data_IF_447968809870
#
_entry.id   IF_447968809870
#
_cell.length_a   1.000
_cell.length_b   1.000
_cell.length_c   1.000
_cell.angle_alpha   90.00
_cell.angle_beta   90.00
_cell.angle_gamma   90.00
#
_symmetry.space_group_name_H-M   'P 1'
#
loop_
_entity.id
_entity.type
_entity.pdbx_description
1 polymer ?
#
# COMPACT_ATOMS: atom_id res chain seq x y z
N UNK A 1 7.67 15.20 2.91
CA UNK A 1 6.74 15.74 3.80
C UNK A 1 6.59 17.14 3.13
N UNK A 2 5.75 17.96 2.30
CA UNK A 2 5.46 19.26 1.69
C UNK A 2 5.95 20.04 3.31
N UNK A 3 6.62 20.94 3.40
CA UNK A 3 6.78 21.94 4.52
C UNK A 3 5.88 23.15 4.83
N UNK A 4 4.78 23.07 3.99
CA UNK A 4 3.68 23.92 4.76
C UNK A 4 2.43 22.95 5.19
N UNK A 5 2.56 21.60 4.85
CA UNK A 5 1.88 20.80 5.97
C UNK A 5 1.83 20.86 7.22
N UNK A 6 1.51 21.04 8.29
CA UNK A 6 1.82 21.40 9.86
C UNK A 6 1.61 20.32 10.26
N UNK A 7 1.48 18.99 9.91
CA UNK A 7 1.50 17.30 10.60
C UNK A 7 3.01 17.01 11.05
N UNK A 8 4.34 17.59 10.39
CA UNK A 8 5.45 17.24 11.35
C UNK A 8 6.02 18.43 12.36
N UNK A 9 4.93 19.15 12.53
CA UNK A 9 5.32 19.92 14.12
C UNK A 9 4.71 19.81 15.38
N UNK A 10 3.27 18.79 14.59
CA UNK A 10 2.34 18.30 16.18
C UNK A 10 2.48 16.72 16.18
N UNK A 11 3.45 16.13 15.24
CA UNK A 11 3.58 14.33 14.96
C UNK A 11 4.15 14.69 17.03
N UNK A 12 3.52 13.60 17.61
CA UNK A 12 4.88 13.26 18.63
C UNK A 12 4.65 11.82 19.07
N UNK A 13 5.50 11.04 19.16
CA UNK A 13 5.69 9.48 19.86
C UNK A 13 5.90 8.76 18.87
N UNK A 14 4.72 7.49 18.90
CA UNK A 14 4.34 6.45 18.38
C UNK A 14 3.71 6.75 17.00
N UNK A 15 3.20 7.10 15.11
CA UNK A 15 3.21 7.05 14.44
C UNK A 15 2.20 5.74 13.59
N UNK A 16 1.19 5.69 12.64
CA UNK A 16 0.49 4.60 12.08
C UNK A 16 0.62 4.76 10.43
N UNK A 17 1.15 4.16 9.81
CA UNK A 17 1.50 3.79 8.51
C UNK A 17 0.92 2.87 8.03
N UNK A 18 -0.53 3.24 7.08
CA UNK A 18 -1.29 2.05 6.52
C UNK A 18 -0.85 1.87 4.94
N UNK A 19 -0.60 0.46 4.36
CA UNK A 19 -0.40 0.36 3.37
C UNK A 19 -1.84 -0.61 2.87
N UNK A 20 -1.98 -0.33 1.42
CA UNK A 20 -3.39 -0.60 1.19
C UNK A 20 -3.23 -1.70 -0.17
N UNK A 21 -3.74 -3.07 0.27
CA UNK A 21 -3.49 -3.21 -0.52
C UNK A 21 -4.95 -3.68 -1.80
N UNK A 22 -5.50 -4.55 -2.54
CA UNK A 22 -6.20 -4.33 -3.65
C UNK A 22 -7.16 -5.16 -2.43
N UNK A 23 -8.43 -4.48 -2.81
CA UNK A 23 -9.41 -4.33 -1.96
C UNK A 23 -11.20 -4.68 -3.16
N UNK A 24 -11.80 -5.37 -2.86
CA UNK A 24 -13.47 -5.60 -3.75
C UNK A 24 -14.55 -5.63 -2.64
N UNK A 25 -15.69 -5.34 -3.22
CA UNK A 25 -16.68 -5.70 -2.88
C UNK A 25 -17.36 -7.14 -3.70
N UNK A 26 -18.05 -7.84 -2.51
CA UNK A 26 -18.17 -9.06 -2.76
C UNK A 26 -19.70 -9.38 -2.35
N UNK A 27 -20.26 -9.47 -3.39
CA UNK A 27 -21.88 -9.97 -3.75
C UNK A 27 -22.28 -11.05 -3.63
N UNK A 28 -23.19 -11.07 -2.71
CA UNK A 28 -24.02 -12.42 -2.48
C UNK A 28 -24.88 -12.48 -3.21
N UNK A 29 -25.09 -12.09 -4.50
CA UNK A 29 -25.94 -12.42 -5.53
C UNK A 29 -24.79 -13.50 -6.57
N UNK A 30 -23.53 -14.00 -5.79
CA UNK A 30 -22.70 -14.60 -6.60
C UNK A 30 -22.78 -16.10 -6.23
N UNK A 31 -23.35 -16.51 -5.26
CA UNK A 31 -23.54 -17.69 -4.48
C UNK A 31 -24.73 -18.04 -4.64
N UNK A 32 -26.01 -17.18 -4.81
CA UNK A 32 -27.45 -17.71 -4.97
C UNK A 32 -27.74 -18.53 -3.79
N UNK A 33 -27.24 -18.30 -2.47
CA UNK A 33 -27.48 -19.07 -1.34
C UNK A 33 -28.29 -17.87 -0.03
N UNK A 34 -29.33 -18.76 -0.02
CA UNK A 34 -30.43 -18.12 1.60
C UNK A 34 -29.73 -17.41 2.44
N UNK A 35 -30.07 -15.92 3.21
CA UNK A 35 -29.06 -15.89 4.67
C UNK A 35 -27.90 -15.26 4.45
N UNK A 36 -27.63 -14.84 3.58
CA UNK A 36 -26.38 -14.55 3.18
C UNK A 36 -26.06 -12.60 3.27
N UNK A 37 -24.95 -12.52 3.71
CA UNK A 37 -24.84 -11.05 3.29
C UNK A 37 -23.29 -10.33 2.72
N UNK A 38 -23.75 -9.35 2.20
CA UNK A 38 -22.66 -8.82 1.60
C UNK A 38 -21.32 -8.12 2.44
N UNK A 39 -20.00 -8.47 1.90
CA UNK A 39 -19.03 -7.97 2.51
C UNK A 39 -17.45 -7.42 1.19
N UNK A 40 -16.94 -7.02 2.00
CA UNK A 40 -15.83 -6.37 1.88
C UNK A 40 -14.56 -7.45 1.55
N UNK A 41 -13.48 -7.92 0.48
CA UNK A 41 -12.35 -8.61 0.59
C UNK A 41 -11.55 -7.38 -0.08
N UNK A 42 -10.32 -7.67 1.03
CA UNK A 42 -8.88 -6.37 1.38
C UNK A 42 -8.14 -7.08 1.89
N UNK A 43 -6.57 -6.35 1.54
CA UNK A 43 -5.17 -6.73 2.38
C UNK A 43 -4.81 -4.97 2.68
N UNK A 44 -4.23 -5.52 3.92
CA UNK A 44 -3.77 -4.43 4.71
C UNK A 44 -2.63 -4.77 5.56
N UNK A 45 -1.68 -3.64 5.23
CA UNK A 45 -0.61 -3.84 6.54
C UNK A 45 -0.59 -2.67 6.98
N UNK A 46 -0.23 -2.73 8.03
CA UNK A 46 -0.35 -1.18 8.93
C UNK A 46 0.81 -1.54 10.30
N UNK A 47 1.39 -0.73 9.76
CA UNK A 47 3.08 -0.29 9.97
C UNK A 47 2.81 0.66 11.80
N UNK A 48 3.09 0.24 12.90
CA UNK A 48 3.57 1.03 13.72
C UNK A 48 5.43 1.52 14.21
N UNK A 49 5.43 2.82 14.70
CA UNK A 49 6.18 3.03 14.62
C UNK A 49 6.54 4.35 15.14
N UNK A 50 7.98 4.66 15.20
CA UNK A 50 8.34 6.00 16.15
C UNK A 50 9.08 7.28 14.78
N UNK A 51 8.51 8.35 14.58
CA UNK A 51 8.11 9.35 13.55
C UNK A 51 10.15 10.00 14.24
N UNK A 52 10.31 10.30 13.33
CA UNK A 52 12.16 11.44 13.50
C UNK A 52 11.74 11.92 12.18
N UNK A 53 12.32 13.52 12.21
CA UNK A 53 12.65 14.56 11.38
C UNK A 53 13.73 13.82 10.46
N UNK A 54 14.24 13.91 9.54
CA UNK A 54 15.76 13.88 9.28
C UNK A 54 16.21 15.77 8.78
N UNK A 55 16.86 15.68 9.38
CA UNK A 55 17.50 16.84 9.08
C UNK A 55 18.82 17.00 8.21
N UNK A 56 19.02 18.33 7.84
CA UNK A 56 20.16 18.68 6.93
C UNK A 56 19.95 18.34 5.31
N UNK A 57 20.84 18.86 4.78
CA UNK A 57 20.69 18.98 3.25
C UNK A 57 21.11 17.09 2.75
N UNK A 58 22.05 16.55 3.48
CA UNK A 58 22.35 15.18 2.65
C UNK A 58 21.17 14.14 2.92
N UNK A 59 20.95 14.45 4.22
CA UNK A 59 19.59 13.17 4.63
C UNK A 59 18.53 13.50 3.49
N UNK A 60 17.98 14.22 3.40
CA UNK A 60 17.09 14.68 2.17
C UNK A 60 17.10 14.37 0.85
N UNK A 61 18.67 14.74 0.02
CA UNK A 61 19.04 14.38 -0.81
C UNK A 61 19.37 12.26 -0.92
N UNK A 62 19.75 11.76 0.70
CA UNK A 62 19.46 10.63 0.45
C UNK A 62 17.54 9.92 0.56
N UNK A 63 16.88 10.29 1.22
CA UNK A 63 15.30 10.10 0.78
C UNK A 63 14.93 10.31 -0.72
N UNK A 64 15.85 11.50 -1.09
CA UNK A 64 14.61 11.54 -3.11
C UNK A 64 15.78 10.94 -3.44
N UNK A 65 17.56 10.62 -3.45
CA UNK A 65 18.01 9.21 -4.28
C UNK A 65 17.13 8.18 -4.53
N UNK A 66 17.17 7.41 -3.13
CA UNK A 66 16.29 6.07 -2.70
C UNK A 66 14.97 6.02 -3.47
N UNK A 67 14.11 7.28 -3.46
CA UNK A 67 12.73 7.09 -3.96
C UNK A 67 12.91 7.64 -5.50
N UNK A 68 13.58 8.00 -5.60
CA UNK A 68 13.86 7.90 -7.47
C UNK A 68 14.73 7.08 -7.86
N UNK A 69 15.20 6.42 -7.14
CA UNK A 69 15.71 4.69 -7.31
C UNK A 69 14.75 3.68 -7.94
N UNK A 70 14.23 3.82 -6.48
CA UNK A 70 12.66 2.88 -6.08
C UNK A 70 11.96 3.28 -7.48
N UNK A 71 11.52 4.45 -8.23
CA UNK A 71 10.25 4.28 -9.11
C UNK A 71 10.96 4.50 -10.33
N UNK A 72 11.69 5.14 -10.60
CA UNK A 72 12.80 4.86 -12.05
C UNK A 72 13.53 3.48 -12.23
N UNK A 73 14.05 2.76 -11.53
CA UNK A 73 15.02 1.88 -12.32
C UNK A 73 14.30 0.86 -12.80
N UNK A 74 12.58 0.71 -12.61
CA UNK A 74 12.22 -0.38 -13.75
C UNK A 74 11.91 0.22 -14.95
N UNK A 75 12.30 1.39 -15.27
CA UNK A 75 12.06 2.10 -16.73
C UNK A 75 12.88 1.39 -17.38
N UNK A 76 12.48 2.01 -18.65
CA UNK A 76 13.77 1.82 -19.92
C UNK A 76 14.47 2.87 -20.08
N UNK A 77 13.69 4.14 -19.95
CA UNK A 77 14.80 5.14 -19.52
C UNK A 77 14.58 5.54 -18.31
N UNK A 78 15.33 5.66 -17.41
CA UNK A 78 15.13 5.89 -16.06
C UNK A 78 15.60 8.18 -16.04
N UNK A 79 14.31 8.42 -15.54
CA UNK A 79 15.24 9.54 -14.92
C UNK A 79 15.31 9.83 -13.84
N UNK A 80 16.65 10.91 -14.24
CA UNK A 80 17.50 11.48 -12.95
C UNK A 80 17.83 12.62 -12.33
N UNK A 81 17.98 13.09 -11.39
CA UNK A 81 18.34 14.89 -10.98
C UNK A 81 19.80 14.80 -11.17
N UNK A 82 20.45 15.98 -11.21
CA UNK A 82 21.86 16.19 -10.49
C UNK A 82 21.50 17.18 -9.80
N UNK A 83 22.84 17.10 -8.35
CA UNK A 83 22.16 17.70 -7.27
C UNK A 83 22.90 18.98 -7.76
N UNK A 84 24.41 19.28 -8.65
CA UNK A 84 24.53 21.07 -8.48
C UNK A 84 23.33 21.76 -9.33
N UNK A 85 22.01 20.93 -9.59
CA UNK A 85 21.39 21.53 -10.23
C UNK A 85 20.89 22.86 -9.66
N UNK A 86 20.23 24.05 -9.86
CA UNK A 86 20.12 25.19 -9.30
C UNK A 86 18.75 25.36 -8.58
N UNK A 87 17.66 24.02 -9.01
CA UNK A 87 16.37 24.08 -8.52
C UNK A 87 16.17 23.21 -7.66
N UNK A 88 17.36 22.17 -7.12
CA UNK A 88 17.37 20.91 -6.32
C UNK A 88 17.20 21.97 -4.95
N UNK A 89 18.01 22.98 -4.29
CA UNK A 89 17.98 23.48 -3.31
C UNK A 89 16.63 24.32 -2.62
N UNK A 90 16.29 24.89 -3.93
CA UNK A 90 15.07 25.52 -3.57
C UNK A 90 13.33 24.13 -3.52
N UNK A 91 14.13 23.29 -4.01
CA UNK A 91 13.08 22.58 -3.60
C UNK A 91 13.19 21.21 -2.27
N UNK A 92 14.61 21.39 -1.73
CA UNK A 92 14.80 20.89 -0.64
C UNK A 92 14.22 21.88 0.34
N UNK A 93 14.40 22.93 0.33
CA UNK A 93 13.85 24.01 1.11
C UNK A 93 12.33 23.58 1.07
N UNK A 94 11.15 23.70 0.39
CA UNK A 94 10.02 23.18 0.66
C UNK A 94 9.45 22.13 0.62
N UNK A 95 10.70 20.75 1.19
CA UNK A 95 9.98 19.74 1.92
C UNK A 95 10.56 19.21 3.09
N UNK A 96 10.63 18.30 3.92
CA UNK A 96 10.50 18.09 5.28
C UNK A 96 11.38 16.64 5.19
N UNK A 97 11.67 15.96 5.92
CA UNK A 97 12.42 14.72 5.80
C UNK A 97 12.21 14.33 6.66
N UNK A 98 11.87 12.67 6.67
CA UNK A 98 11.70 11.90 8.22
C UNK A 98 11.69 10.40 7.71
N UNK A 99 11.91 9.73 8.89
CA UNK A 99 11.85 8.33 8.89
C UNK A 99 10.78 8.01 10.12
N UNK A 100 10.21 6.53 10.16
CA UNK A 100 9.73 5.70 10.91
C UNK A 100 10.48 4.53 11.48
N UNK A 101 10.60 4.28 12.82
CA UNK A 101 11.62 3.55 13.12
C UNK A 101 9.97 2.22 13.28
N UNK A 102 10.19 1.44 12.54
CA UNK A 102 9.29 0.03 12.49
C UNK A 102 9.41 -0.61 13.67
N UNK A 103 8.17 -0.91 14.92
CA UNK A 103 8.39 -1.66 15.73
C UNK A 103 7.35 -3.16 15.72
N UNK A 104 6.33 -2.57 15.09
CA UNK A 104 5.39 -3.64 14.98
C UNK A 104 4.27 -3.26 13.65
N UNK A 105 4.32 -4.70 12.78
CA UNK A 105 3.66 -5.09 11.60
C UNK A 105 2.83 -6.01 11.74
N UNK A 106 1.38 -5.15 11.40
CA UNK A 106 0.39 -6.26 11.21
C UNK A 106 -0.31 -5.93 10.01
N UNK A 107 -0.78 -7.36 9.77
CA UNK A 107 -1.55 -7.95 8.20
C UNK A 107 -2.49 -7.96 8.30
N UNK A 108 -3.29 -7.77 7.27
CA UNK A 108 -4.84 -8.33 7.37
C UNK A 108 -5.15 -8.77 6.00
N UNK A 109 -5.67 -9.89 5.80
CA UNK A 109 -5.96 -10.66 4.45
C UNK A 109 -7.67 -11.01 4.52
N UNK A 110 -8.75 -10.48 4.26
CA UNK A 110 -9.78 -11.07 4.27
C UNK A 110 -10.39 -10.92 2.76
N UNK A 111 -10.20 -12.41 2.93
CA UNK A 111 -10.16 -13.16 1.42
C UNK A 111 -10.89 -14.32 1.50
N UNK A 112 -12.44 -14.23 1.89
CA UNK A 112 -13.07 -15.44 1.83
C UNK A 112 -13.12 -16.80 2.45
N UNK A 113 -11.52 -16.56 3.29
CA UNK A 113 -10.91 -17.84 3.66
C UNK A 113 -12.01 -18.76 4.55
N UNK A 114 -12.84 -18.87 5.33
CA UNK A 114 -14.01 -19.15 6.17
C UNK A 114 -15.01 -19.59 5.47
N UNK A 115 -15.39 -19.50 3.90
CA UNK A 115 -16.41 -19.99 3.05
C UNK A 115 -15.31 -21.04 2.54
N UNK A 116 -16.49 -22.64 2.53
CA UNK A 116 -16.34 -23.71 1.92
C UNK A 116 -15.59 -23.30 0.06
N UNK A 117 -14.73 -24.06 -0.07
CA UNK A 117 -14.39 -24.07 -1.48
C UNK A 117 -15.01 -23.73 -2.99
N UNK A 118 -16.12 -24.37 -3.36
CA UNK A 118 -17.29 -23.98 -4.09
C UNK A 118 -17.91 -22.24 -4.47
N UNK A 119 -18.22 -22.26 -3.00
CA UNK A 119 -18.33 -20.80 -2.46
C UNK A 119 -16.85 -19.71 -2.94
N UNK A 120 -15.71 -19.97 -2.98
CA UNK A 120 -14.89 -19.19 -3.44
C UNK A 120 -14.13 -19.31 -4.40
N UNK A 121 -14.97 -20.67 -5.14
CA UNK A 121 -14.64 -20.43 -6.01
C UNK A 121 -15.62 -19.34 -7.30
N UNK A 122 -17.12 -19.55 -7.40
CA UNK A 122 -17.84 -18.52 -7.72
C UNK A 122 -17.28 -16.84 -7.20
N UNK A 123 -17.09 -16.49 -6.25
CA UNK A 123 -16.31 -15.43 -5.98
C UNK A 123 -15.13 -14.88 -6.74
N UNK A 124 -14.77 -15.44 -6.94
CA UNK A 124 -13.39 -15.46 -7.91
C UNK A 124 -13.92 -15.56 -9.28
N UNK A 125 -14.46 -15.91 -9.86
CA UNK A 125 -15.45 -16.18 -11.06
C UNK A 125 -16.35 -14.64 -11.04
N UNK A 126 -16.74 -14.52 -10.10
CA UNK A 126 -17.51 -12.86 -10.40
C UNK A 126 -16.68 -11.87 -9.93
N UNK A 127 -15.95 -12.02 -9.58
CA UNK A 127 -14.16 -10.83 -9.31
C UNK A 127 -13.83 -10.75 -10.94
N UNK A 128 -13.49 -11.99 -11.52
CA UNK A 128 -12.49 -12.02 -12.81
C UNK A 128 -13.59 -11.30 -14.42
N UNK A 129 -14.87 -11.13 -13.33
CA UNK A 129 -16.01 -10.70 -14.57
C UNK A 129 -15.43 -9.73 -14.30
N UNK A 130 -15.25 -8.69 -13.54
CA UNK A 130 -15.29 -7.44 -13.59
C UNK A 130 -14.11 -6.52 -13.82
N UNK A 131 -13.85 -5.60 -14.61
CA UNK A 131 -12.69 -4.69 -15.61
C UNK A 131 -12.28 -3.89 -14.61
N UNK A 132 -11.93 -4.34 -13.41
CA UNK A 132 -11.13 -3.25 -12.49
C UNK A 132 -10.42 -4.23 -11.68
N UNK A 133 -8.81 -3.09 -11.65
CA UNK A 133 -7.50 -4.54 -10.95
C UNK A 133 -7.53 -4.59 -9.86
N UNK A 134 -8.27 -4.15 -8.84
CA UNK A 134 -8.60 -4.35 -7.20
C UNK A 134 -9.55 -5.78 -7.54
N UNK A 135 -10.64 -6.10 -8.17
CA UNK A 135 -10.97 -7.26 -8.29
C UNK A 135 -10.37 -8.23 -9.25
N UNK A 136 -9.49 -8.33 -9.72
CA UNK A 136 -8.78 -9.02 -10.51
C UNK A 136 -7.27 -9.19 -9.39
N UNK A 137 -7.17 -8.68 -9.03
CA UNK A 137 -6.00 -8.56 -7.90
C UNK A 137 -6.24 -9.37 -6.59
N UNK A 138 -7.78 -9.36 -6.20
CA UNK A 138 -8.64 -10.06 -5.06
C UNK A 138 -8.94 -11.30 -5.53
N UNK A 139 -9.02 -11.67 -6.49
CA UNK A 139 -9.43 -12.99 -7.15
C UNK A 139 -8.17 -13.47 -7.36
N UNK A 140 -6.46 -13.10 -7.67
CA UNK A 140 -5.39 -13.75 -7.76
C UNK A 140 -4.96 -14.50 -6.29
N UNK A 141 -4.89 -13.25 -5.51
CA UNK A 141 -4.89 -13.29 -4.07
C UNK A 141 -5.66 -15.01 -3.74
N UNK A 142 -6.98 -14.59 -3.93
CA UNK A 142 -8.13 -15.73 -3.20
C UNK A 142 -7.43 -16.97 -3.92
N UNK A 143 -7.27 -17.63 -5.10
CA UNK A 143 -6.66 -18.63 -5.96
C UNK A 143 -5.41 -19.34 -5.21
N UNK A 144 -4.55 -18.07 -4.85
CA UNK A 144 -2.89 -18.67 -4.43
C UNK A 144 -3.17 -18.58 -2.65
N UNK A 145 -4.69 -18.14 -2.03
CA UNK A 145 -5.11 -18.90 -0.75
C UNK A 145 -5.44 -20.21 -0.80
N UNK A 146 -5.98 -20.55 -2.33
CA UNK A 146 -6.61 -22.45 -1.80
C UNK A 146 -5.42 -22.99 -2.37
N UNK A 147 -4.59 -22.57 -3.52
CA UNK A 147 -3.36 -23.40 -3.51
C UNK A 147 -2.44 -24.06 -2.56
N UNK A 148 -2.10 -22.84 -1.57
CA UNK A 148 -1.32 -23.26 -0.38
C UNK A 148 -1.60 -24.20 0.75
N UNK A 149 -3.01 -24.33 0.92
CA UNK A 149 -3.71 -25.47 1.65
C UNK A 149 -3.43 -27.35 1.50
N UNK A 150 -2.34 -27.64 0.58
CA UNK A 150 -1.76 -28.94 0.68
C UNK A 150 -0.46 -29.00 1.19
#
# INVERSE_FOLDING_TARGET
MARANPQWRDVRGEVLVVFNGPHAYISPAWYEEPGTVPTWNYVAVHAYGTFRLVEGRDGLLDILRRTVTAYESPRPEPWAFYESEPHVERMLQAIVGFRIEIALLEGEWKLSQNHPEGRRRKVIRGLEGRADDDSLEIAELMKEGMAKKR
#
